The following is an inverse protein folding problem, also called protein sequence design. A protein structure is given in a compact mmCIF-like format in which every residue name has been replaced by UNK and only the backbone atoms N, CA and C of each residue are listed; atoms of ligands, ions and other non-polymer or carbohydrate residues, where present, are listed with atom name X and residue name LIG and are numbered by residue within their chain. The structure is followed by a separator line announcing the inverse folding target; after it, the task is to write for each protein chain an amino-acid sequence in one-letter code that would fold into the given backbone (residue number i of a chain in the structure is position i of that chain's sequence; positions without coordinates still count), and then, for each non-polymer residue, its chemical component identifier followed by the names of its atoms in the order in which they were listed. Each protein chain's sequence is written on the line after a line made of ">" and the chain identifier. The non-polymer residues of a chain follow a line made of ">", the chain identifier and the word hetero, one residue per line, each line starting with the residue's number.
data_IF_725335243477
#
_entry.id   IF_725335243477
#
_cell.length_a   1.000
_cell.length_b   1.000
_cell.length_c   1.000
_cell.angle_alpha   90.00
_cell.angle_beta   90.00
_cell.angle_gamma   90.00
#
_symmetry.space_group_name_H-M   'P 1'
#
loop_
_entity.id
_entity.type
_entity.pdbx_description
1 polymer ?
#
# COMPACT_ATOMS: atom_id res chain seq x y z
N UNK A 1 38.86 -21.95 30.85
CA UNK A 1 37.41 -21.21 31.47
C UNK A 1 36.77 -21.98 29.88
N UNK A 2 36.04 -23.00 30.73
CA UNK A 2 34.86 -24.04 29.41
C UNK A 2 34.15 -23.06 28.77
N UNK A 3 34.75 -22.81 27.32
CA UNK A 3 33.80 -22.93 26.69
C UNK A 3 32.14 -23.55 26.18
N UNK A 4 31.43 -23.08 26.66
CA UNK A 4 30.02 -23.80 26.51
C UNK A 4 29.93 -23.92 24.79
N UNK A 5 30.13 -25.83 24.66
CA UNK A 5 30.54 -26.22 23.12
C UNK A 5 28.60 -26.42 22.93
N UNK A 6 27.83 -25.42 22.87
CA UNK A 6 26.78 -25.78 22.10
C UNK A 6 26.48 -25.02 20.67
N UNK A 7 26.42 -25.21 19.56
CA UNK A 7 26.55 -23.88 18.54
C UNK A 7 24.96 -23.30 18.73
N UNK A 8 24.97 -22.34 18.29
CA UNK A 8 23.78 -21.45 18.38
C UNK A 8 22.87 -21.92 16.74
N UNK A 9 21.78 -22.20 17.42
CA UNK A 9 20.35 -23.23 16.43
C UNK A 9 20.04 -21.82 15.58
N UNK A 10 21.11 -20.94 15.27
CA UNK A 10 20.78 -19.83 14.20
C UNK A 10 20.99 -20.52 12.82
N UNK A 11 20.28 -19.97 11.72
CA UNK A 11 20.43 -20.21 9.99
C UNK A 11 21.12 -18.87 9.65
N UNK A 12 21.45 -17.97 10.54
CA UNK A 12 22.26 -17.22 10.43
C UNK A 12 23.86 -17.03 10.39
N UNK A 13 24.30 -17.14 9.05
CA UNK A 13 25.80 -17.29 8.73
C UNK A 13 26.44 -16.26 8.83
N UNK A 14 27.27 -15.87 9.78
CA UNK A 14 28.44 -14.54 9.70
C UNK A 14 29.43 -15.23 9.99
N UNK A 15 30.51 -14.02 9.44
CA UNK A 15 31.82 -14.10 9.47
C UNK A 15 32.00 -12.84 10.34
N UNK A 16 33.19 -12.67 11.38
CA UNK A 16 33.83 -10.93 12.54
C UNK A 16 35.10 -11.51 11.34
N UNK A 17 35.83 -10.30 11.13
CA UNK A 17 37.29 -10.32 10.45
C UNK A 17 37.86 -9.13 11.69
N UNK A 18 38.97 -8.60 12.02
CA UNK A 18 39.71 -7.76 12.40
C UNK A 18 39.49 -6.77 11.18
N UNK A 19 39.58 -5.17 11.63
CA UNK A 19 40.00 -4.20 10.86
C UNK A 19 41.38 -3.40 11.22
N UNK A 20 41.90 -3.23 10.72
CA UNK A 20 43.34 -2.41 11.08
C UNK A 20 42.91 -0.91 11.55
N UNK A 21 43.82 -0.61 12.91
CA UNK A 21 43.59 0.96 13.36
C UNK A 21 44.08 1.48 12.33
N UNK A 22 43.38 2.97 11.80
CA UNK A 22 43.55 4.19 11.22
C UNK A 22 44.55 5.13 12.15
N UNK A 23 45.16 6.36 11.91
CA UNK A 23 45.35 7.31 12.49
C UNK A 23 44.57 7.76 13.62
N UNK A 24 43.66 7.66 13.72
CA UNK A 24 42.63 7.93 14.96
C UNK A 24 42.21 7.45 15.52
N UNK A 25 42.29 5.97 15.19
CA UNK A 25 41.61 4.96 16.13
C UNK A 25 42.92 4.77 17.33
N UNK A 26 42.12 4.43 18.83
CA UNK A 26 43.13 3.96 19.37
C UNK A 26 43.61 2.29 19.51
N UNK A 27 42.94 1.62 18.42
CA UNK A 27 43.10 0.18 18.14
C UNK A 27 42.69 -0.78 17.43
N UNK A 28 42.57 -1.98 16.68
CA UNK A 28 41.88 -2.16 16.04
C UNK A 28 40.70 -2.61 15.85
N UNK A 29 39.98 -2.60 14.87
CA UNK A 29 38.36 -2.64 15.02
C UNK A 29 37.75 -4.20 14.47
N UNK A 30 36.28 -4.28 14.56
CA UNK A 30 35.96 -5.60 13.85
C UNK A 30 34.71 -5.07 12.80
N UNK A 31 35.05 -5.75 11.16
CA UNK A 31 33.76 -5.98 10.46
C UNK A 31 33.00 -7.31 10.74
N UNK A 32 31.70 -6.69 10.89
CA UNK A 32 30.89 -8.25 10.70
C UNK A 32 30.20 -8.40 9.35
N UNK A 33 30.14 -9.27 8.71
CA UNK A 33 29.46 -9.86 7.70
C UNK A 33 28.11 -11.25 7.72
N UNK A 34 27.03 -10.72 7.92
CA UNK A 34 26.42 -12.27 7.98
C UNK A 34 25.28 -12.16 7.01
N UNK A 35 24.54 -13.18 6.17
CA UNK A 35 23.51 -13.56 5.77
C UNK A 35 22.57 -14.27 6.31
N UNK A 36 21.07 -13.53 5.82
CA UNK A 36 20.22 -14.38 6.59
C UNK A 36 19.35 -14.83 4.80
N UNK A 37 18.57 -16.10 4.90
CA UNK A 37 17.62 -16.41 3.55
C UNK A 37 16.05 -15.80 4.00
N UNK A 38 16.10 -14.65 3.43
CA UNK A 38 14.53 -14.27 3.36
C UNK A 38 13.41 -15.16 2.35
N UNK A 39 12.73 -15.88 3.00
CA UNK A 39 11.64 -17.20 2.00
C UNK A 39 10.26 -16.63 2.22
N UNK A 40 9.39 -17.04 1.79
CA UNK A 40 7.89 -16.47 1.58
C UNK A 40 7.60 -17.21 0.41
N UNK A 41 6.11 -17.79 0.29
CA UNK A 41 5.50 -17.86 -0.95
C UNK A 41 3.97 -17.21 -0.60
N UNK A 42 3.33 -17.85 -2.30
CA UNK A 42 1.92 -17.35 -2.64
C UNK A 42 1.08 -18.86 -2.89
N UNK A 43 -0.15 -18.64 -3.13
CA UNK A 43 -0.91 -19.83 -3.38
C UNK A 43 -2.09 -18.99 -3.63
N UNK A 44 -2.45 -19.34 -4.94
CA UNK A 44 -4.03 -19.24 -5.65
C UNK A 44 -4.69 -20.15 -5.09
N UNK A 45 -5.93 -19.86 -4.56
CA UNK A 45 -6.86 -21.02 -3.74
C UNK A 45 -8.38 -20.21 -4.18
N UNK A 46 -9.56 -20.98 -4.18
CA UNK A 46 -10.72 -20.74 -4.16
C UNK A 46 -11.38 -21.01 -3.16
N UNK A 47 -11.88 -20.33 -2.42
CA UNK A 47 -12.59 -20.57 -1.05
C UNK A 47 -11.56 -21.05 0.18
N UNK A 48 -10.59 -20.27 0.79
CA UNK A 48 -9.74 -20.14 1.37
C UNK A 48 -10.34 -20.97 2.84
N UNK A 49 -11.54 -20.56 3.15
CA UNK A 49 -12.31 -21.17 4.25
C UNK A 49 -12.74 -22.28 4.07
N UNK A 50 -12.75 -23.13 3.00
CA UNK A 50 -13.40 -24.38 2.40
C UNK A 50 -13.15 -25.58 3.49
N UNK A 51 -14.03 -25.80 4.38
CA UNK A 51 -13.69 -27.01 5.06
C UNK A 51 -13.11 -27.97 4.92
N UNK A 52 -12.76 -28.33 4.06
CA UNK A 52 -12.71 -29.94 2.94
C UNK A 52 -11.10 -29.58 2.54
N UNK A 53 -10.55 -28.15 2.86
CA UNK A 53 -8.94 -28.20 2.51
C UNK A 53 -8.16 -27.88 3.46
N UNK A 54 -6.98 -28.64 3.31
CA UNK A 54 -6.54 -28.42 5.02
C UNK A 54 -5.56 -26.88 4.71
N UNK A 55 -4.83 -26.40 3.51
CA UNK A 55 -4.01 -25.95 2.91
C UNK A 55 -3.37 -24.65 3.89
N UNK A 56 -4.70 -24.03 4.29
CA UNK A 56 -4.49 -22.77 5.66
C UNK A 56 -4.17 -23.53 7.34
N UNK A 57 -4.86 -24.45 7.43
CA UNK A 57 -4.82 -25.25 8.71
C UNK A 57 -3.80 -25.69 8.52
N UNK A 58 -2.81 -26.71 7.55
CA UNK A 58 -1.39 -26.35 8.05
C UNK A 58 -0.40 -25.75 8.52
N UNK A 59 -0.67 -24.34 8.14
CA UNK A 59 -0.13 -23.28 9.03
C UNK A 59 -0.25 -23.11 10.57
N UNK A 60 -1.21 -23.82 11.62
CA UNK A 60 -1.54 -23.84 12.29
C UNK A 60 -1.38 -25.31 13.21
N UNK A 61 -1.68 -25.87 12.64
CA UNK A 61 -2.25 -27.36 12.93
C UNK A 61 -0.87 -27.57 14.31
N UNK A 62 0.17 -27.42 14.11
CA UNK A 62 1.39 -27.49 15.04
C UNK A 62 1.10 -26.44 16.45
N UNK A 63 0.25 -25.85 16.40
CA UNK A 63 0.04 -25.19 18.43
C UNK A 63 -1.49 -25.11 17.99
N UNK A 64 -2.70 -25.73 17.33
CA UNK A 64 -3.56 -26.00 17.79
C UNK A 64 -4.69 -24.88 17.73
N UNK A 65 -4.55 -23.64 17.57
CA UNK A 65 -4.82 -22.44 17.91
C UNK A 65 -4.44 -21.38 16.68
N UNK A 66 -4.64 -20.16 17.02
CA UNK A 66 -4.97 -19.34 15.52
C UNK A 66 -5.43 -17.96 16.65
N UNK A 67 -4.35 -16.69 16.73
CA UNK A 67 -4.92 -15.67 16.74
C UNK A 67 -5.10 -14.69 15.31
N UNK A 68 -6.38 -14.36 14.75
CA UNK A 68 -6.59 -14.02 13.53
C UNK A 68 -6.93 -12.57 14.10
N UNK A 69 -6.58 -11.60 13.04
CA UNK A 69 -6.95 -9.95 13.02
C UNK A 69 -7.73 -9.85 11.57
N UNK A 70 -8.40 -9.19 11.98
CA UNK A 70 -9.71 -8.78 11.06
C UNK A 70 -10.29 -7.52 11.16
N UNK A 71 -11.13 -7.12 9.93
CA UNK A 71 -12.24 -5.77 10.11
C UNK A 71 -12.93 -6.34 10.62
N UNK A 72 -14.16 -5.26 11.01
CA UNK A 72 -15.02 -5.64 11.05
C UNK A 72 -16.36 -5.53 10.67
N UNK A 73 -16.17 -5.51 8.62
CA UNK A 73 -16.69 -5.74 7.73
C UNK A 73 -16.77 -7.32 7.05
N UNK A 74 -14.95 -7.65 7.62
CA UNK A 74 -15.23 -9.11 7.06
C UNK A 74 -15.58 -9.73 8.78
N UNK A 75 -15.56 -9.36 9.49
CA UNK A 75 -16.09 -10.51 10.59
C UNK A 75 -17.27 -10.48 10.49
N UNK A 76 -18.59 -9.75 10.37
CA UNK A 76 -19.75 -9.86 9.39
C UNK A 76 -19.90 -10.46 8.16
N UNK A 77 -19.08 -11.00 7.17
CA UNK A 77 -19.17 -11.08 6.24
C UNK A 77 -19.11 -12.69 6.35
N UNK A 78 -17.84 -13.50 7.10
CA UNK A 78 -16.92 -13.97 7.05
C UNK A 78 -16.16 -14.98 8.29
N UNK A 79 -16.62 -14.52 9.39
CA UNK A 79 -16.11 -14.56 11.00
C UNK A 79 -17.15 -16.18 10.87
N UNK A 80 -17.99 -16.50 10.77
CA UNK A 80 -18.64 -17.89 10.84
C UNK A 80 -17.92 -18.62 10.02
N UNK A 81 -17.44 -18.16 8.72
CA UNK A 81 -16.59 -19.28 7.91
C UNK A 81 -15.50 -19.19 8.01
N UNK A 82 -15.04 -18.27 8.81
CA UNK A 82 -13.54 -18.70 9.72
C UNK A 82 -13.50 -19.55 10.84
N UNK A 83 -14.40 -19.53 11.38
CA UNK A 83 -14.61 -20.19 13.25
C UNK A 83 -14.79 -21.80 12.50
N UNK A 84 -15.77 -21.77 11.38
CA UNK A 84 -15.98 -23.44 11.26
C UNK A 84 -14.85 -23.78 10.63
N UNK A 85 -13.89 -23.58 9.50
CA UNK A 85 -13.11 -24.13 9.02
C UNK A 85 -12.04 -24.35 10.37
N UNK A 86 -11.76 -23.64 10.92
CA UNK A 86 -10.75 -23.61 12.33
C UNK A 86 -11.03 -25.21 12.67
N UNK A 87 -12.45 -25.03 13.15
CA UNK A 87 -13.45 -25.58 14.30
C UNK A 87 -13.34 -27.07 13.21
N UNK A 88 -13.58 -27.13 12.12
CA UNK A 88 -13.35 -28.87 11.52
C UNK A 88 -11.81 -29.37 11.54
N UNK A 89 -10.95 -28.31 11.64
CA UNK A 89 -9.55 -28.39 11.49
C UNK A 89 -9.06 -28.75 13.16
N UNK A 90 -9.69 -29.02 14.27
CA UNK A 90 -9.80 -29.15 15.57
C UNK A 90 -8.43 -27.56 15.96
N UNK A 91 -8.53 -26.45 15.18
CA UNK A 91 -7.69 -25.25 15.33
C UNK A 91 -8.43 -24.54 16.64
N UNK A 92 -8.51 -24.09 17.66
CA UNK A 92 -9.07 -22.83 18.04
C UNK A 92 -8.91 -21.32 17.59
N UNK A 93 -10.25 -20.51 16.66
CA UNK A 93 -9.68 -19.64 16.41
C UNK A 93 -9.86 -18.35 17.86
N UNK A 94 -8.79 -17.66 17.42
CA UNK A 94 -9.45 -16.18 18.35
C UNK A 94 -9.73 -15.23 17.72
N UNK A 95 -10.40 -14.44 17.69
CA UNK A 95 -10.81 -13.34 16.45
C UNK A 95 -10.26 -11.79 17.26
N UNK A 96 -9.36 -11.30 16.78
CA UNK A 96 -9.65 -9.88 16.98
C UNK A 96 -9.78 -8.56 16.11
N UNK A 97 -11.15 -8.64 16.43
CA UNK A 97 -11.98 -7.58 15.23
C UNK A 97 -11.41 -6.35 15.37
N UNK A 98 -11.14 -5.16 14.40
CA UNK A 98 -10.73 -4.03 14.86
C UNK A 98 -11.61 -2.99 13.44
N UNK A 99 -11.52 -1.73 13.60
CA UNK A 99 -12.39 -0.89 12.92
C UNK A 99 -11.42 -0.34 11.96
N UNK A 100 -11.83 -0.78 10.96
CA UNK A 100 -11.16 -0.72 9.34
C UNK A 100 -11.11 0.34 8.68
N UNK A 101 -10.18 1.01 7.30
CA UNK A 101 -10.35 2.36 7.09
C UNK A 101 -9.19 2.89 7.20
N UNK A 102 -8.63 4.13 6.00
CA UNK A 102 -7.17 4.64 5.98
C UNK A 102 -7.11 5.26 7.58
N UNK A 103 -7.79 6.08 7.84
CA UNK A 103 -7.94 6.98 9.45
C UNK A 103 -7.35 6.11 10.53
N UNK A 104 -7.68 4.70 10.61
CA UNK A 104 -7.16 3.74 11.58
C UNK A 104 -6.06 3.53 11.06
N UNK A 105 -4.85 3.69 9.99
CA UNK A 105 -3.49 3.14 9.37
C UNK A 105 -2.87 3.71 10.35
N UNK A 106 -2.65 3.79 11.66
CA UNK A 106 -2.30 4.46 12.94
C UNK A 106 -0.98 3.39 13.93
N UNK A 107 -0.33 4.04 14.63
CA UNK A 107 0.21 3.69 15.67
C UNK A 107 -0.58 3.01 16.63
N UNK A 108 -1.45 3.84 16.91
CA UNK A 108 -2.34 3.16 18.12
C UNK A 108 -3.02 1.73 17.93
N UNK A 109 -3.51 1.50 16.49
CA UNK A 109 -4.44 0.49 15.76
C UNK A 109 -3.19 -0.57 16.03
N UNK A 110 -2.13 0.07 15.58
CA UNK A 110 -0.55 -1.04 15.24
C UNK A 110 -0.52 -1.87 16.98
N UNK A 111 -0.13 -0.57 18.11
CA UNK A 111 -0.71 -1.10 19.23
C UNK A 111 -1.38 -1.85 19.61
N UNK A 112 -2.64 -1.85 18.93
CA UNK A 112 -3.83 -3.09 19.45
C UNK A 112 -3.53 -4.29 19.17
N UNK A 113 -2.92 -4.07 18.22
CA UNK A 113 -2.65 -5.60 17.63
C UNK A 113 -1.72 -6.41 18.36
N UNK A 114 -0.78 -5.24 18.69
CA UNK A 114 0.81 -5.82 20.36
C UNK A 114 0.02 -6.40 20.94
N UNK A 115 -1.23 -5.53 21.96
CA UNK A 115 -1.64 -6.01 23.25
C UNK A 115 -2.53 -7.34 22.85
N UNK A 116 -3.38 -7.49 21.34
CA UNK A 116 -4.12 -8.88 21.52
C UNK A 116 -2.83 -10.10 21.31
N UNK A 117 -1.94 -9.78 20.51
CA UNK A 117 -1.05 -10.86 20.50
C UNK A 117 -0.72 -11.40 21.90
N UNK A 118 -0.03 -10.48 22.83
CA UNK A 118 0.40 -10.45 24.38
C UNK A 118 -0.89 -11.00 25.18
N UNK A 119 -1.91 -10.74 24.55
CA UNK A 119 -3.39 -10.95 25.65
C UNK A 119 -3.34 -12.77 25.12
N UNK A 120 -2.88 -12.96 24.07
CA UNK A 120 -3.18 -14.33 23.22
C UNK A 120 -2.16 -15.27 23.43
N UNK A 121 -1.25 -14.66 24.23
CA UNK A 121 0.21 -15.38 24.79
C UNK A 121 1.12 -15.78 23.60
N UNK A 122 0.76 -15.43 22.35
CA UNK A 122 1.96 -15.46 21.48
C UNK A 122 3.23 -15.81 21.51
N UNK A 123 3.73 -17.07 21.50
CA UNK A 123 4.61 -17.60 21.25
C UNK A 123 6.01 -17.62 20.36
N UNK A 124 7.21 -17.49 20.88
CA UNK A 124 7.86 -16.87 19.65
C UNK A 124 8.07 -17.03 17.90
N UNK A 125 7.63 -18.41 17.39
CA UNK A 125 7.33 -18.82 16.09
C UNK A 125 5.88 -18.90 15.96
N UNK A 126 5.04 -18.81 16.62
CA UNK A 126 3.74 -19.21 16.30
C UNK A 126 3.08 -17.61 15.35
N UNK A 127 2.41 -18.17 14.39
CA UNK A 127 2.21 -17.14 13.10
C UNK A 127 0.66 -16.37 13.87
N UNK A 128 0.76 -15.57 13.31
CA UNK A 128 -0.20 -14.50 13.45
C UNK A 128 -1.25 -15.04 12.02
N UNK A 129 -2.89 -15.05 11.92
CA UNK A 129 -3.40 -14.61 10.69
C UNK A 129 -4.05 -13.46 10.37
N UNK A 130 -3.51 -12.75 9.16
CA UNK A 130 -4.41 -11.41 9.11
C UNK A 130 -5.04 -11.84 7.80
N UNK A 131 -6.53 -11.55 7.96
CA UNK A 131 -7.25 -11.55 6.55
C UNK A 131 -8.24 -10.06 7.34
N UNK A 132 -7.59 -9.89 5.53
CA UNK A 132 -7.97 -7.99 5.24
C UNK A 132 -7.35 -7.38 3.57
N UNK A 133 -7.95 -6.22 3.63
CA UNK A 133 -7.68 -5.21 2.58
C UNK A 133 -5.43 -5.09 2.73
N UNK A 134 -5.32 -3.92 2.01
CA UNK A 134 -4.09 -3.40 2.08
C UNK A 134 -3.67 -2.89 3.63
N UNK A 135 -4.88 -2.26 4.03
CA UNK A 135 -4.72 -1.45 4.92
C UNK A 135 -4.25 -2.90 6.73
N UNK A 136 -4.78 -3.51 6.42
CA UNK A 136 -4.96 -4.92 7.52
C UNK A 136 -3.58 -5.43 7.35
N UNK A 137 -3.19 -5.71 5.93
CA UNK A 137 -1.69 -6.73 5.80
C UNK A 137 -0.46 -5.81 6.20
N UNK A 138 -0.57 -4.34 6.23
CA UNK A 138 0.59 -3.37 6.44
C UNK A 138 0.53 -3.05 7.63
N UNK A 139 -0.77 -2.51 8.63
CA UNK A 139 -0.63 -2.45 10.13
C UNK A 139 -0.93 -3.51 10.67
N UNK A 140 -0.95 -4.69 10.33
CA UNK A 140 -0.75 -5.89 11.24
C UNK A 140 0.74 -6.37 10.64
N UNK A 141 1.00 -6.80 9.72
CA UNK A 141 2.84 -6.87 8.96
C UNK A 141 3.56 -6.21 10.20
N UNK A 142 3.27 -4.86 10.01
CA UNK A 142 4.43 -3.62 11.04
C UNK A 142 4.14 -4.57 12.66
N UNK A 143 3.14 -4.64 12.82
CA UNK A 143 2.49 -5.17 14.19
C UNK A 143 3.68 -6.55 14.33
N UNK A 144 3.62 -7.54 13.52
CA UNK A 144 4.59 -8.46 13.94
C UNK A 144 5.91 -8.54 13.39
N UNK A 145 6.02 -7.28 12.55
CA UNK A 145 7.70 -7.11 12.75
C UNK A 145 8.70 -6.19 13.80
N UNK A 146 7.39 -5.98 14.29
CA UNK A 146 8.06 -5.18 15.85
C UNK A 146 7.97 -5.90 16.80
N UNK A 147 6.73 -7.10 16.78
CA UNK A 147 6.51 -7.66 17.80
C UNK A 147 7.71 -8.78 18.30
N UNK A 148 8.53 -9.06 19.80
CA UNK A 148 9.80 -9.05 20.09
C UNK A 148 10.74 -9.50 18.69
N UNK A 149 10.77 -8.07 18.28
CA UNK A 149 11.61 -7.89 16.49
C UNK A 149 11.67 -8.82 15.73
N UNK A 150 10.71 -9.78 15.45
CA UNK A 150 10.16 -10.74 14.26
C UNK A 150 9.36 -11.53 15.19
N UNK A 151 8.15 -11.77 14.50
CA UNK A 151 7.33 -12.54 14.41
C UNK A 151 6.49 -12.78 12.81
N UNK A 152 6.59 -14.49 13.16
CA UNK A 152 5.36 -14.74 11.76
C UNK A 152 4.50 -14.40 11.88
N UNK A 153 3.78 -14.35 10.51
CA UNK A 153 2.32 -14.41 9.85
C UNK A 153 2.05 -14.41 8.80
N UNK A 154 0.88 -14.93 8.56
CA UNK A 154 0.14 -15.17 7.23
C UNK A 154 -0.91 -14.56 7.03
N UNK A 155 -0.52 -14.51 5.23
CA UNK A 155 -2.07 -13.19 5.25
C UNK A 155 -2.91 -13.99 4.26
N UNK A 156 -4.09 -13.64 4.01
CA UNK A 156 -5.38 -13.57 3.40
C UNK A 156 -5.41 -12.52 2.98
N UNK A 157 -5.50 -12.60 1.59
CA UNK A 157 -5.79 -10.72 0.59
C UNK A 157 -7.24 -10.82 0.60
N UNK A 158 -8.33 -9.59 0.60
CA UNK A 158 -9.76 -9.66 0.58
C UNK A 158 -10.15 -8.61 -0.38
N UNK A 159 -9.34 -7.91 -0.60
CA UNK A 159 -9.05 -6.40 -1.65
C UNK A 159 -8.75 -6.69 -2.73
N UNK A 160 -8.98 -6.16 -4.06
CA UNK A 160 -7.99 -6.29 -5.28
C UNK A 160 -6.65 -5.65 -5.14
N UNK A 161 -6.65 -4.66 -4.08
CA UNK A 161 -5.37 -4.11 -4.12
C UNK A 161 -4.41 -4.97 -3.15
N UNK A 162 -5.27 -5.51 -2.25
CA UNK A 162 -4.14 -6.46 -1.52
C UNK A 162 -3.55 -7.50 -2.51
N UNK A 163 -4.69 -8.28 -2.69
CA UNK A 163 -4.89 -9.81 -3.83
C UNK A 163 -3.57 -9.42 -5.23
N UNK A 164 -3.52 -8.07 -5.31
CA UNK A 164 -2.63 -8.16 -6.89
C UNK A 164 -1.35 -6.56 -6.14
N UNK A 165 -1.40 -6.02 -4.85
CA UNK A 165 0.20 -5.03 -4.83
C UNK A 165 0.50 -5.33 -2.92
N UNK A 166 -0.45 -4.82 -2.51
CA UNK A 166 -0.52 -4.43 -1.16
C UNK A 166 0.08 -5.46 -0.55
N UNK A 167 -0.88 -7.11 -0.56
CA UNK A 167 -0.54 -7.98 0.58
C UNK A 167 0.78 -8.80 -0.35
N UNK A 168 1.03 -8.54 -1.77
CA UNK A 168 2.01 -9.26 -2.37
C UNK A 168 3.54 -8.72 -2.05
N UNK A 169 3.99 -7.20 -1.79
CA UNK A 169 4.61 -6.45 -1.34
C UNK A 169 4.86 -7.33 0.18
N UNK A 170 6.41 -7.26 0.51
CA UNK A 170 6.82 -7.11 1.75
C UNK A 170 6.56 -6.23 2.47
N UNK A 171 6.56 -4.72 2.20
CA UNK A 171 6.53 -3.34 2.87
C UNK A 171 5.20 -3.49 3.76
N UNK A 172 5.63 -3.04 5.27
CA UNK A 172 4.46 -2.87 5.84
C UNK A 172 4.69 -1.53 6.48
N UNK A 173 3.27 -0.91 7.04
CA UNK A 173 3.42 0.30 7.60
C UNK A 173 2.45 0.95 7.76
N UNK A 174 2.26 1.99 8.57
CA UNK A 174 1.23 3.14 9.25
C UNK A 174 1.91 4.30 9.05
N UNK A 175 0.66 5.13 8.70
CA UNK A 175 0.58 7.04 8.42
C UNK A 175 1.59 7.53 9.79
N UNK A 176 1.85 8.53 9.77
CA UNK A 176 1.79 9.61 10.51
C UNK A 176 1.94 10.80 10.17
N UNK A 177 0.47 11.37 10.97
CA UNK A 177 0.06 12.45 10.86
C UNK A 177 -0.35 12.41 9.20
N UNK A 178 0.26 13.59 8.17
CA UNK A 178 -0.64 13.63 7.27
C UNK A 178 0.79 12.71 5.86
N UNK A 179 1.49 12.05 6.64
CA UNK A 179 2.74 11.78 5.60
C UNK A 179 2.10 10.05 5.72
N UNK A 180 1.87 9.58 4.32
CA UNK A 180 1.57 8.23 4.31
C UNK A 180 2.42 7.57 4.97
N UNK A 181 2.15 5.85 4.76
CA UNK A 181 3.48 4.91 4.74
C UNK A 181 4.59 5.55 5.96
N UNK A 182 4.66 6.17 6.54
CA UNK A 182 5.88 7.05 6.99
C UNK A 182 6.46 6.07 7.63
N UNK A 183 5.91 5.40 8.86
CA UNK A 183 7.00 4.46 9.58
C UNK A 183 6.43 2.64 8.76
N UNK A 184 7.46 2.13 9.02
CA UNK A 184 7.37 0.60 8.45
C UNK A 184 8.43 -0.11 8.62
N UNK A 185 8.03 -1.34 8.04
CA UNK A 185 9.33 -2.28 7.65
C UNK A 185 9.32 -3.08 6.64
N UNK A 186 10.53 -4.04 6.24
CA UNK A 186 10.54 -4.28 4.86
C UNK A 186 10.25 -6.27 5.96
N UNK A 187 8.89 -6.71 5.53
CA UNK A 187 8.78 -7.94 6.47
C UNK A 187 7.60 -8.63 6.29
N UNK A 188 8.34 -9.63 5.33
CA UNK A 188 7.58 -10.78 4.58
C UNK A 188 6.66 -11.70 5.27
N UNK A 189 5.61 -12.01 5.08
CA UNK A 189 4.84 -13.17 5.31
C UNK A 189 5.32 -14.89 5.34
N UNK A 190 5.08 -15.16 6.03
CA UNK A 190 5.62 -17.02 5.77
C UNK A 190 4.57 -17.37 4.59
N UNK A 191 3.66 -16.91 4.47
CA UNK A 191 2.69 -17.30 3.44
C UNK A 191 2.00 -16.20 3.10
N UNK A 192 1.45 -15.98 1.80
CA UNK A 192 -0.02 -15.28 1.37
C UNK A 192 -1.20 -16.09 0.47
N UNK A 193 -2.05 -16.16 1.51
CA UNK A 193 -3.25 -16.67 0.31
C UNK A 193 -3.96 -15.64 -0.48
N UNK A 194 -4.07 -16.51 -1.86
CA UNK A 194 -4.57 -15.47 -3.08
C UNK A 194 -6.38 -15.69 -3.59
N UNK A 195 -7.16 -15.75 -2.81
CA UNK A 195 -8.82 -15.81 -2.79
C UNK A 195 -9.30 -14.83 -3.48
N UNK A 196 -9.52 -14.88 -4.95
CA UNK A 196 -10.31 -14.10 -5.68
C UNK A 196 -12.00 -14.12 -5.52
N UNK A 197 -12.33 -15.23 -4.48
CA UNK A 197 -13.70 -14.89 -4.91
C UNK A 197 -14.15 -13.96 -3.63
N UNK A 198 -13.11 -13.38 -2.55
CA UNK A 198 -13.39 -12.33 -2.13
C UNK A 198 -14.09 -11.03 -2.67
N UNK A 199 -14.04 -11.15 -3.36
CA UNK A 199 -14.43 -10.01 -4.54
C UNK A 199 -15.85 -9.72 -5.06
N UNK A 200 -16.54 -11.22 -4.85
CA UNK A 200 -17.82 -11.24 -4.74
C UNK A 200 -18.74 -10.32 -4.23
N UNK A 201 -18.06 -10.74 -3.00
CA UNK A 201 -18.98 -8.97 -1.84
C UNK A 201 -17.81 -7.62 -1.81
N UNK A 202 -16.75 -7.44 -2.63
CA UNK A 202 -15.96 -6.54 -2.77
C UNK A 202 -16.84 -5.13 -3.42
N UNK A 203 -17.07 -4.11 -2.75
CA UNK A 203 -18.14 -2.95 -3.61
C UNK A 203 -17.19 -2.58 -4.80
N UNK A 204 -18.23 -1.94 -5.64
CA UNK A 204 -16.89 -2.09 -7.13
C UNK A 204 -16.86 -0.87 -7.42
N UNK A 205 -16.69 0.08 -6.30
CA UNK A 205 -15.67 1.17 -5.85
C UNK A 205 -14.55 0.98 -5.70
N UNK A 206 -14.01 -0.23 -4.65
CA UNK A 206 -12.81 -0.69 -4.57
C UNK A 206 -12.28 -1.60 -5.19
N UNK A 207 -13.19 -2.23 -6.13
CA UNK A 207 -12.64 -3.07 -7.50
C UNK A 207 -12.19 -2.15 -8.17
N UNK A 208 -12.72 -1.24 -9.21
CA UNK A 208 -12.07 -0.39 -9.77
C UNK A 208 -11.05 0.59 -9.14
N UNK A 209 -10.72 0.86 -7.99
CA UNK A 209 -9.72 1.38 -7.11
C UNK A 209 -8.50 0.48 -7.34
N UNK A 210 -8.72 -0.78 -7.28
CA UNK A 210 -7.91 -1.90 -7.61
C UNK A 210 -6.86 -2.26 -8.82
N UNK A 211 -8.31 -1.89 -10.24
CA UNK A 211 -7.56 -2.12 -11.02
C UNK A 211 -6.39 -1.07 -11.92
N UNK A 212 -6.45 0.94 -10.87
CA UNK A 212 -5.31 1.37 -11.49
C UNK A 212 -4.17 0.40 -11.60
N UNK A 213 -3.80 -0.18 -10.31
CA UNK A 213 -2.48 -0.91 -10.33
C UNK A 213 -1.89 -1.94 -11.09
N UNK A 214 -2.89 -2.71 -12.01
CA UNK A 214 -3.00 -3.22 -12.91
C UNK A 214 -2.48 -2.65 -14.20
N UNK A 215 -3.26 -1.52 -14.38
CA UNK A 215 -3.09 -0.45 -15.72
C UNK A 215 -1.71 0.01 -15.06
N UNK A 216 -1.22 0.31 -13.95
CA UNK A 216 0.29 1.03 -13.82
C UNK A 216 1.37 -0.05 -13.81
N UNK A 217 1.18 -1.35 -13.63
CA UNK A 217 2.17 -2.44 -14.15
C UNK A 217 2.01 -3.13 -15.29
N UNK A 218 0.96 -3.29 -16.03
CA UNK A 218 0.94 -4.04 -17.22
C UNK A 218 1.29 -3.36 -18.42
N UNK A 219 0.76 -1.37 -18.49
CA UNK A 219 1.13 -0.85 -19.27
C UNK A 219 2.62 -0.72 -19.73
N UNK A 220 3.25 -0.36 -18.97
CA UNK A 220 5.12 -0.34 -18.50
C UNK A 220 5.79 -1.56 -19.06
N UNK A 221 5.33 -2.99 -18.52
CA UNK A 221 6.23 -3.94 -18.33
C UNK A 221 5.48 -4.85 -19.19
N UNK A 222 4.24 -5.48 -19.74
CA UNK A 222 3.67 -6.70 -20.00
C UNK A 222 2.19 -6.49 -21.25
N UNK A 223 2.91 -5.95 -22.38
CA UNK A 223 1.97 -5.34 -23.61
C UNK A 223 0.60 -6.48 -23.72
N UNK A 224 1.20 -8.13 -23.40
CA UNK A 224 0.02 -9.16 -23.76
C UNK A 224 -0.91 -8.96 -22.94
N UNK A 225 -0.86 -8.93 -21.53
CA UNK A 225 -1.78 -8.71 -20.56
C UNK A 225 -2.52 -7.52 -20.64
N UNK A 226 -1.81 -6.14 -20.77
CA UNK A 226 -2.28 -5.28 -21.27
C UNK A 226 -3.64 -5.63 -21.88
N UNK A 227 -3.06 -5.68 -23.42
CA UNK A 227 -4.29 -5.92 -24.27
C UNK A 227 -5.25 -6.98 -23.70
N UNK A 228 -5.40 -8.00 -23.00
CA UNK A 228 -6.47 -8.32 -22.38
C UNK A 228 -7.11 -7.28 -21.70
N UNK A 229 -6.32 -6.96 -20.56
CA UNK A 229 -7.05 -5.30 -19.77
C UNK A 229 -7.77 -4.66 -20.48
N UNK A 230 -7.39 -4.12 -21.59
CA UNK A 230 -7.51 -3.70 -22.87
C UNK A 230 -9.48 -4.06 -23.09
N UNK A 231 -9.38 -5.52 -23.34
CA UNK A 231 -10.75 -6.14 -24.13
C UNK A 231 -11.17 -6.49 -22.79
N UNK A 232 -11.16 -6.46 -21.72
CA UNK A 232 -11.64 -6.91 -20.38
C UNK A 232 -12.78 -6.36 -19.17
N UNK A 233 -11.57 -4.91 -19.37
CA UNK A 233 -11.37 -4.27 -18.13
C UNK A 233 -13.15 -3.60 -17.27
N UNK A 234 -13.38 -3.26 -18.30
CA UNK A 234 -14.62 -2.53 -18.21
C UNK A 234 -15.76 -4.21 -17.32
N UNK A 235 -15.99 -4.92 -17.92
CA UNK A 235 -16.70 -5.94 -17.82
C UNK A 235 -16.35 -6.61 -16.71
N UNK A 236 -14.94 -6.43 -16.14
CA UNK A 236 -13.96 -7.23 -14.93
C UNK A 236 -14.24 -6.34 -14.13
N UNK A 237 -14.57 -4.87 -13.82
CA UNK A 237 -15.03 -4.12 -12.66
C UNK A 237 -16.07 -4.60 -12.34
N UNK A 238 -17.19 -4.62 -13.64
CA UNK A 238 -18.65 -4.58 -13.34
C UNK A 238 -19.10 -6.00 -12.48
N UNK A 239 -18.19 -7.12 -13.00
CA UNK A 239 -18.91 -8.33 -12.37
C UNK A 239 -17.56 -8.60 -11.39
N UNK A 240 -17.34 -8.34 -10.89
CA UNK A 240 -16.44 -8.62 -9.56
C UNK A 240 -15.41 -9.42 -10.05
N UNK A 241 -14.72 -9.00 -11.27
CA UNK A 241 -13.13 -9.87 -11.91
C UNK A 241 -13.59 -11.26 -12.23
N UNK A 242 -15.06 -11.23 -13.00
CA UNK A 242 -15.63 -12.36 -13.57
C UNK A 242 -16.38 -13.39 -12.54
N UNK A 243 -16.35 -12.83 -11.19
CA UNK A 243 -16.88 -13.72 -10.15
C UNK A 243 -19.11 -13.89 -9.86
N UNK A 244 -18.57 -12.37 -10.49
CA UNK A 244 -20.21 -12.27 -10.35
C UNK A 244 -21.12 -12.24 -12.17
N UNK A 245 -20.18 -12.51 -12.86
CA UNK A 245 -20.64 -12.47 -14.61
C UNK A 245 -21.81 -13.91 -14.83
N UNK A 246 -22.48 -13.68 -15.39
CA UNK A 246 -23.85 -14.63 -15.90
C UNK A 246 -23.75 -14.91 -17.41
N UNK A 247 -24.28 -16.10 -18.14
CA UNK A 247 -24.23 -16.24 -19.35
C UNK A 247 -23.45 -16.80 -19.93
N UNK A 248 -23.69 -16.51 -21.43
CA UNK A 248 -22.21 -16.82 -22.48
C UNK A 248 -21.53 -15.94 -22.46
N UNK A 249 -20.06 -16.36 -21.86
CA UNK A 249 -19.09 -15.77 -21.60
C UNK A 249 -18.85 -15.36 -20.45
N UNK A 250 -19.20 -15.83 -19.50
CA UNK A 250 -19.00 -15.42 -17.87
C UNK A 250 -17.40 -16.56 -17.80
N UNK A 251 -17.72 -17.73 -18.54
CA UNK A 251 -16.14 -18.49 -18.07
C UNK A 251 -15.35 -18.10 -18.75
N UNK A 252 -15.41 -17.37 -19.59
CA UNK A 252 -14.21 -17.17 -20.70
C UNK A 252 -13.40 -15.55 -19.88
N UNK A 253 -14.51 -14.85 -19.01
CA UNK A 253 -14.66 -13.58 -18.28
C UNK A 253 -13.76 -13.65 -17.05
N UNK A 254 -13.98 -14.97 -16.43
CA UNK A 254 -13.62 -15.49 -15.40
C UNK A 254 -11.59 -16.28 -15.46
N UNK A 255 -11.36 -16.66 -16.47
CA UNK A 255 -10.59 -17.16 -17.09
C UNK A 255 -9.62 -16.17 -17.36
N UNK A 256 -9.56 -14.66 -18.08
CA UNK A 256 -9.14 -13.94 -18.32
C UNK A 256 -8.92 -12.70 -17.06
N UNK A 257 -9.91 -12.86 -16.09
CA UNK A 257 -9.42 -11.76 -14.80
C UNK A 257 -8.37 -12.83 -14.21
N UNK A 258 -8.38 -14.62 -13.66
CA UNK A 258 -7.01 -14.96 -13.49
C UNK A 258 -6.00 -14.62 -13.79
N UNK A 259 -6.24 -14.81 -15.24
CA UNK A 259 -4.88 -14.69 -15.67
C UNK A 259 -4.40 -13.73 -15.73
N UNK A 260 -4.97 -12.68 -15.93
CA UNK A 260 -4.57 -11.21 -16.01
C UNK A 260 -3.98 -10.65 -14.47
N UNK A 261 -4.81 -11.14 -13.27
CA UNK A 261 -4.20 -11.31 -11.91
C UNK A 261 -2.72 -12.01 -11.64
N UNK A 262 -2.30 -12.69 -12.06
CA UNK A 262 -1.55 -13.62 -11.67
C UNK A 262 -0.47 -13.22 -12.91
N UNK A 263 -0.62 -12.85 -13.90
CA UNK A 263 0.55 -12.62 -15.05
C UNK A 263 0.97 -11.03 -13.84
N UNK A 264 -0.22 -10.35 -13.48
CA UNK A 264 0.49 -8.77 -13.08
C UNK A 264 1.24 -9.18 -11.63
N UNK A 265 0.77 -10.38 -10.81
CA UNK A 265 1.60 -10.69 -9.48
C UNK A 265 2.51 -10.90 -10.08
N UNK A 266 3.34 -11.88 -10.80
CA UNK A 266 4.57 -12.48 -11.23
C UNK A 266 5.34 -11.54 -11.92
N UNK A 267 4.53 -10.16 -12.41
CA UNK A 267 5.54 -9.48 -12.86
C UNK A 267 6.53 -8.35 -11.88
N UNK A 268 5.34 -8.26 -11.06
CA UNK A 268 5.63 -7.48 -9.33
C UNK A 268 6.73 -8.05 -9.13
N UNK A 269 6.45 -9.33 -8.93
CA UNK A 269 7.40 -10.62 -7.78
C UNK A 269 8.36 -10.82 -8.67
N UNK A 270 8.65 -10.57 -9.76
CA UNK A 270 10.12 -10.62 -10.97
C UNK A 270 11.00 -8.69 -10.94
N UNK A 271 10.18 -7.73 -10.52
CA UNK A 271 10.28 -6.72 -10.39
C UNK A 271 11.00 -6.37 -8.70
N UNK A 272 10.26 -6.80 -7.77
CA UNK A 272 10.74 -6.09 -6.49
C UNK A 272 11.44 -7.12 -6.09
N UNK A 273 11.41 -8.43 -6.10
CA UNK A 273 11.90 -9.91 -5.47
C UNK A 273 13.72 -9.32 -5.96
N UNK A 274 14.53 -9.07 -6.69
CA UNK A 274 15.80 -8.73 -6.55
C UNK A 274 16.06 -7.20 -6.03
N UNK A 275 15.05 -6.24 -5.42
CA UNK A 275 15.42 -5.22 -4.87
C UNK A 275 14.08 -5.07 -3.35
N UNK A 276 14.18 -5.93 -2.64
CA UNK A 276 13.18 -5.78 -1.51
C UNK A 276 13.26 -5.38 -0.83
N UNK A 277 14.67 -3.87 -0.28
CA UNK A 277 14.77 -3.43 0.66
C UNK A 277 14.64 -1.84 -0.11
N UNK A 278 14.21 -1.64 -1.78
CA UNK A 278 14.38 -0.82 -2.25
C UNK A 278 16.02 0.31 -2.52
N UNK A 279 16.90 -0.77 -2.46
CA UNK A 279 17.81 0.11 -2.41
C UNK A 279 18.36 0.15 -3.51
N UNK A 280 17.97 -0.29 -4.72
CA UNK A 280 17.72 0.23 -6.41
C UNK A 280 16.33 1.37 -5.71
N UNK A 281 16.72 2.45 -6.67
CA UNK A 281 15.35 3.52 -6.48
C UNK A 281 14.77 3.83 -8.18
N UNK A 282 15.34 3.32 -9.10
CA UNK A 282 14.80 3.39 -10.33
C UNK A 282 13.64 1.75 -10.29
N UNK A 283 12.75 2.10 -9.78
CA UNK A 283 11.24 1.36 -9.72
C UNK A 283 10.40 1.32 -10.65
N UNK A 284 10.07 0.18 -11.54
CA UNK A 284 9.35 0.47 -12.56
C UNK A 284 7.95 0.55 -11.85
N UNK A 285 7.79 -0.26 -10.73
CA UNK A 285 6.18 -0.20 -9.97
C UNK A 285 5.72 0.94 -8.98
N UNK A 286 6.91 2.16 -8.89
CA UNK A 286 6.51 3.67 -8.69
C UNK A 286 6.22 4.09 -9.78
N UNK A 287 5.66 3.77 -11.20
CA UNK A 287 4.40 4.38 -12.05
C UNK A 287 3.70 4.76 -11.21
N UNK A 288 2.75 5.99 -11.39
CA UNK A 288 1.88 6.83 -11.11
C UNK A 288 2.14 6.97 -9.66
N UNK A 289 3.07 7.05 -9.08
CA UNK A 289 3.64 7.39 -7.30
C UNK A 289 4.21 8.15 -7.62
N UNK A 290 4.79 9.39 -8.28
CA UNK A 290 5.44 10.54 -8.15
C UNK A 290 4.43 11.33 -7.56
N UNK A 291 2.93 12.15 -8.09
CA UNK A 291 2.68 13.08 -8.19
C UNK A 291 1.29 12.61 -7.32
N UNK A 292 0.56 11.35 -7.16
CA UNK A 292 -0.47 10.69 -6.72
C UNK A 292 -0.04 10.87 -4.90
N UNK A 293 1.06 10.48 -4.45
CA UNK A 293 1.42 10.85 -2.86
C UNK A 293 0.56 12.14 -2.21
N UNK A 294 0.94 13.26 -2.97
CA UNK A 294 0.47 14.33 -2.40
C UNK A 294 -0.76 14.32 -2.79
N UNK A 295 -1.36 14.36 -4.37
CA UNK A 295 -2.91 14.20 -4.88
C UNK A 295 -4.09 13.53 -4.04
N UNK A 296 -3.42 12.32 -3.69
CA UNK A 296 -4.41 11.50 -2.72
C UNK A 296 -4.87 12.62 -1.89
N UNK A 297 -4.39 13.23 -0.82
CA UNK A 297 -4.94 14.15 0.13
C UNK A 297 -5.03 15.33 0.54
N UNK A 298 -4.80 15.48 -1.00
CA UNK A 298 -5.39 17.57 -1.29
C UNK A 298 -6.84 17.51 -1.05
N UNK A 299 -7.78 16.83 -1.73
CA UNK A 299 -9.34 17.18 -1.66
C UNK A 299 -9.75 16.64 -0.12
N UNK A 300 -10.93 16.45 -0.04
CA UNK A 300 -12.07 16.00 1.44
C UNK A 300 -13.00 16.08 1.04
N UNK A 301 -13.66 14.97 0.78
CA UNK A 301 -12.48 13.46 1.33
C UNK A 301 -11.35 13.04 0.17
N UNK A 302 -10.63 12.25 1.20
CA UNK A 302 -9.52 12.37 -0.24
C UNK A 302 -10.33 11.28 -1.59
N UNK A 303 -9.12 11.68 -2.12
CA UNK A 303 -9.34 10.33 -3.50
C UNK A 303 -9.11 8.78 -2.91
N UNK A 304 -9.26 7.86 -3.41
CA UNK A 304 -9.22 6.67 -3.36
C UNK A 304 -7.68 6.44 -4.23
N UNK A 305 -7.04 5.94 -3.37
CA UNK A 305 -5.67 5.40 -3.88
C UNK A 305 -5.08 5.12 -5.39
N UNK A 306 -6.14 4.49 -5.78
CA UNK A 306 -5.75 3.91 -7.45
C UNK A 306 -6.28 5.24 -8.63
N UNK A 307 -7.35 6.25 -7.92
CA UNK A 307 -7.69 7.09 -8.40
C UNK A 307 -6.84 8.14 -8.58
N UNK A 308 -5.64 8.35 -7.45
CA UNK A 308 -4.97 9.43 -7.72
C UNK A 308 -3.68 8.78 -8.36
N UNK A 309 -3.60 7.56 -8.07
CA UNK A 309 -2.57 7.10 -8.82
C UNK A 309 -2.68 6.69 -10.64
N UNK A 310 -3.89 6.88 -10.98
CA UNK A 310 -4.47 6.78 -12.01
C UNK A 310 -4.69 8.30 -12.87
N UNK A 311 -4.57 9.33 -12.12
CA UNK A 311 -4.17 10.53 -12.53
C UNK A 311 -2.70 10.72 -12.63
N UNK A 312 -2.17 10.54 -12.14
CA UNK A 312 -0.63 10.73 -12.24
C UNK A 312 0.31 9.86 -13.49
N UNK A 313 -0.54 8.65 -13.77
CA UNK A 313 -0.37 7.89 -14.98
C UNK A 313 -0.58 8.60 -16.17
N UNK A 314 -1.49 9.12 -16.01
CA UNK A 314 -2.55 10.29 -16.90
C UNK A 314 -1.75 11.51 -17.54
N UNK A 315 -0.99 11.79 -16.62
CA UNK A 315 -0.38 12.88 -16.48
C UNK A 315 1.09 12.28 -17.30
N UNK A 316 1.70 10.97 -16.91
CA UNK A 316 2.80 11.01 -17.26
C UNK A 316 2.70 10.05 -18.83
N UNK A 317 1.75 9.59 -19.20
CA UNK A 317 0.89 9.36 -20.34
C UNK A 317 1.21 10.91 -21.40
N UNK A 318 0.36 11.39 -20.61
CA UNK A 318 0.74 12.71 -21.59
C UNK A 318 2.13 13.52 -21.83
N UNK A 319 2.98 13.12 -20.73
CA UNK A 319 4.16 13.69 -20.47
C UNK A 319 5.10 13.00 -21.89
N UNK A 320 4.62 11.43 -21.55
CA UNK A 320 5.24 10.40 -22.57
C UNK A 320 5.10 10.51 -24.06
N UNK A 321 3.61 11.14 -24.82
CA UNK A 321 3.66 11.25 -26.10
C UNK A 321 3.82 12.84 -26.38
N UNK A 322 3.94 13.45 -25.01
CA UNK A 322 4.54 15.38 -25.26
C UNK A 322 5.86 14.84 -25.79
N UNK A 323 6.63 14.16 -25.31
CA UNK A 323 8.41 13.93 -25.66
C UNK A 323 8.47 13.15 -26.91
N UNK A 324 7.30 12.41 -27.54
CA UNK A 324 7.37 11.54 -28.63
C UNK A 324 8.04 9.97 -28.28
N UNK A 325 7.94 9.60 -26.64
CA UNK A 325 8.27 8.44 -26.20
C UNK A 325 7.09 7.55 -26.67
N UNK A 326 5.90 7.69 -27.10
CA UNK A 326 4.66 7.01 -27.70
C UNK A 326 4.10 7.51 -27.92
N UNK A 327 2.52 6.77 -28.57
CA UNK A 327 2.46 7.16 -30.42
C UNK A 327 1.16 7.81 -29.70
N UNK A 328 0.21 8.54 -30.33
CA UNK A 328 -1.13 8.99 -30.48
C UNK A 328 -2.02 7.89 -29.90
N UNK A 329 -2.18 6.87 -30.84
CA UNK A 329 -2.59 5.57 -30.66
C UNK A 329 -2.63 4.92 -29.04
N UNK A 330 -1.06 4.55 -28.74
CA UNK A 330 -0.59 4.32 -27.67
C UNK A 330 -1.08 5.19 -26.53
N UNK A 331 -1.09 6.49 -26.52
CA UNK A 331 -1.97 7.46 -25.79
C UNK A 331 -3.59 6.84 -25.60
N UNK A 332 -3.89 7.21 -26.55
CA UNK A 332 -5.60 7.49 -26.76
C UNK A 332 -5.64 5.51 -26.22
N UNK A 333 -5.29 4.23 -26.62
CA UNK A 333 -5.78 3.50 -25.94
C UNK A 333 -5.71 3.62 -24.62
N UNK A 334 -4.71 3.69 -23.87
CA UNK A 334 -4.59 3.98 -22.43
C UNK A 334 -6.06 4.98 -21.53
N UNK A 335 -5.99 6.44 -22.34
CA UNK A 335 -6.77 7.13 -21.79
C UNK A 335 -9.15 6.44 -22.18
N UNK A 336 -8.58 5.76 -23.22
CA UNK A 336 -10.00 4.93 -23.56
C UNK A 336 -10.18 3.82 -22.51
N UNK A 337 -9.05 2.90 -22.15
CA UNK A 337 -9.32 1.46 -20.60
C UNK A 337 -9.91 2.83 -20.02
N UNK A 338 -8.87 3.55 -19.11
CA UNK A 338 -8.80 4.19 -18.05
C UNK A 338 -10.25 4.72 -17.90
N UNK A 339 -10.55 5.38 -19.06
CA UNK A 339 -12.26 6.22 -18.75
C UNK A 339 -13.64 5.10 -18.69
N UNK A 340 -12.88 3.82 -19.35
CA UNK A 340 -14.31 2.65 -19.67
C UNK A 340 -14.42 1.75 -18.13
N UNK A 341 -12.97 1.87 -17.57
CA UNK A 341 -13.07 1.11 -16.20
C UNK A 341 -13.87 2.34 -15.30
N UNK A 342 -13.36 3.68 -15.71
CA UNK A 342 -14.29 4.46 -14.71
C UNK A 342 -13.29 5.68 -13.66
N UNK A 343 -11.67 4.97 -14.04
CA UNK A 343 -10.80 5.82 -13.25
C UNK A 343 -10.61 6.96 -13.14
N UNK A 344 -10.23 8.02 -12.66
CA UNK A 344 -9.70 9.38 -12.74
C UNK A 344 -8.23 9.90 -13.15
N UNK A 345 -8.81 10.73 -14.81
CA UNK A 345 -7.99 10.92 -15.53
C UNK A 345 -7.11 12.47 -15.61
N UNK A 346 -7.85 13.63 -14.76
CA UNK A 346 -7.40 14.65 -14.08
C UNK A 346 -8.54 14.75 -13.05
N UNK A 347 -8.05 15.38 -12.65
CA UNK A 347 -8.67 16.44 -11.09
C UNK A 347 -8.45 17.93 -11.01
N UNK A 348 -9.32 18.69 -10.34
CA UNK A 348 -9.05 20.24 -10.35
C UNK A 348 -8.09 20.43 -9.20
N UNK A 349 -7.65 19.31 -8.75
CA UNK A 349 -6.47 19.72 -7.90
C UNK A 349 -4.85 19.58 -8.37
N UNK A 350 -4.99 18.80 -9.99
CA UNK A 350 -3.64 18.74 -10.41
C UNK A 350 -3.45 20.07 -10.84
N UNK A 351 -3.09 20.69 -9.81
CA UNK A 351 -2.70 22.50 -10.02
C UNK A 351 -1.06 22.60 -10.56
N UNK A 352 -0.29 23.48 -11.41
CA UNK A 352 0.89 23.79 -10.89
C UNK A 352 1.52 23.53 -9.70
N UNK A 353 0.57 24.54 -8.91
CA UNK A 353 1.98 24.65 -7.44
C UNK A 353 1.35 22.93 -6.60
N UNK A 354 0.34 22.27 -6.77
CA UNK A 354 0.26 20.82 -6.22
C UNK A 354 1.70 19.72 -7.05
N UNK A 355 1.80 19.81 -8.20
CA UNK A 355 2.78 19.28 -9.65
C UNK A 355 4.25 19.83 -8.54
N UNK A 356 4.47 21.05 -8.52
CA UNK A 356 5.76 21.41 -8.18
C UNK A 356 6.41 21.04 -6.90
N UNK A 357 5.22 21.22 -5.69
CA UNK A 357 5.29 20.55 -4.71
C UNK A 357 5.50 18.98 -4.32
N UNK A 358 4.74 18.10 -5.20
CA UNK A 358 4.99 16.73 -5.06
C UNK A 358 6.01 17.00 -5.82
N UNK A 359 7.00 17.20 -7.12
CA UNK A 359 7.82 16.99 -7.41
C UNK A 359 9.18 17.28 -6.29
N UNK A 360 8.61 17.83 -5.33
CA UNK A 360 9.73 18.43 -4.16
C UNK A 360 10.04 17.10 -3.15
N UNK A 361 8.89 16.83 -2.78
CA UNK A 361 8.62 15.46 -2.00
C UNK A 361 8.95 14.38 -2.66
N UNK A 362 8.76 14.60 -3.71
CA UNK A 362 9.15 12.54 -4.55
C UNK A 362 10.70 12.71 -4.61
N UNK A 363 11.73 13.82 -4.51
CA UNK A 363 12.57 13.80 -4.90
C UNK A 363 13.57 13.37 -3.51
N UNK A 364 12.81 14.04 -2.29
CA UNK A 364 13.29 14.02 -0.82
C UNK A 364 13.13 11.73 -0.44
N UNK A 365 12.22 11.85 -1.13
CA UNK A 365 12.08 10.22 -1.05
C UNK A 365 12.92 9.45 -1.88
N UNK A 366 13.44 9.99 -3.23
CA UNK A 366 14.46 9.41 -3.97
C UNK A 366 15.45 9.89 -4.37
N UNK A 367 15.92 9.83 -3.20
CA UNK A 367 17.40 10.21 -3.31
C UNK A 367 17.71 11.34 -4.23
N UNK A 368 17.28 12.42 -3.45
CA UNK A 368 17.41 14.21 -4.72
C UNK A 368 17.22 13.65 -6.13
N UNK A 369 16.95 12.76 -6.46
CA UNK A 369 15.87 12.38 -8.04
C UNK A 369 14.74 12.51 -8.63
N UNK A 370 13.99 12.69 -9.52
CA UNK A 370 12.72 12.70 -9.77
C UNK A 370 12.97 11.03 -10.17
N UNK A 371 13.32 10.50 -10.75
CA UNK A 371 12.77 9.11 -11.45
C UNK A 371 11.47 8.67 -11.62
N UNK A 372 10.55 9.94 -12.42
CA UNK A 372 9.47 9.62 -12.75
C UNK A 372 9.40 8.49 -13.82
N UNK A 373 8.69 7.00 -13.68
CA UNK A 373 8.58 5.93 -14.62
C UNK A 373 7.20 6.93 -16.04
N UNK A 374 7.88 6.72 -16.71
CA UNK A 374 7.39 7.12 -18.06
C UNK A 374 7.42 6.23 -18.66
N UNK A 375 5.78 5.85 -19.38
CA UNK A 375 5.89 4.84 -20.75
C UNK A 375 6.82 5.60 -21.83
N UNK A 376 7.74 4.31 -22.63
CA UNK A 376 8.15 4.58 -23.96
C UNK A 376 7.92 3.27 -24.78
N UNK A 377 7.16 3.35 -25.92
CA UNK A 377 6.35 2.34 -26.18
C UNK A 377 6.13 0.89 -25.29
N UNK A 378 4.88 0.76 -25.52
CA UNK A 378 4.12 -0.40 -25.25
C UNK A 378 4.81 -1.36 -24.67
N UNK A 379 4.97 -1.75 -23.26
CA UNK A 379 5.63 -2.80 -22.37
C UNK A 379 7.04 -2.52 -22.10
N UNK A 380 7.23 -1.30 -21.92
CA UNK A 380 8.54 -0.44 -21.56
C UNK A 380 8.55 0.74 -20.90
N UNK A 381 9.52 1.36 -20.32
CA UNK A 381 9.75 2.54 -19.12
C UNK A 381 11.11 3.01 -19.49
N UNK A 382 10.77 4.36 -19.00
CA UNK A 382 11.79 4.97 -18.67
C UNK A 382 12.13 5.78 -16.90
N UNK A 383 13.08 6.06 -16.74
CA UNK A 383 13.05 7.18 -15.58
C UNK A 383 13.62 8.51 -16.07
N UNK A 384 12.60 9.36 -15.51
CA UNK A 384 13.10 11.01 -16.05
C UNK A 384 13.50 11.69 -14.88
N UNK A 385 14.37 12.57 -15.18
CA UNK A 385 15.04 13.23 -14.01
C UNK A 385 15.32 14.61 -14.34
N UNK A 386 14.79 14.91 -15.90
CA UNK A 386 14.87 16.43 -16.61
C UNK A 386 13.79 17.48 -16.62
N UNK A 387 12.50 16.42 -15.73
CA UNK A 387 11.52 17.40 -15.87
C UNK A 387 11.76 18.63 -15.59
N UNK A 388 11.40 19.95 -16.25
CA UNK A 388 11.89 20.91 -15.64
C UNK A 388 10.28 21.66 -15.05
N UNK A 389 10.38 22.57 -13.96
CA UNK A 389 8.90 22.95 -13.76
C UNK A 389 8.19 23.84 -14.45
N UNK A 390 8.93 24.70 -15.55
CA UNK A 390 8.06 25.12 -16.98
C UNK A 390 7.76 23.85 -18.02
N UNK A 391 7.99 22.26 -17.65
CA UNK A 391 7.73 22.00 -18.66
C UNK A 391 6.79 20.57 -18.12
N UNK A 392 6.47 21.25 -16.39
CA UNK A 392 5.27 20.59 -15.81
C UNK A 392 4.23 21.31 -15.82
N UNK A 393 4.00 22.52 -15.84
CA UNK A 393 2.98 23.53 -15.92
C UNK A 393 2.63 23.55 -17.64
N UNK A 394 3.92 23.31 -19.00
CA UNK A 394 3.37 23.29 -20.06
C UNK A 394 2.27 21.86 -20.18
N UNK A 395 2.78 20.51 -19.95
CA UNK A 395 2.49 19.13 -19.71
C UNK A 395 1.09 19.01 -19.29
N UNK A 396 1.07 20.36 -17.88
CA UNK A 396 -0.60 20.45 -17.22
C UNK A 396 -1.61 20.50 -18.37
N UNK A 397 -1.25 21.70 -19.52
CA UNK A 397 -2.14 22.47 -20.17
C UNK A 397 -2.44 21.30 -21.17
N UNK A 398 -2.02 20.95 -21.50
CA UNK A 398 -1.30 19.70 -22.73
C UNK A 398 -2.46 18.59 -22.10
N UNK A 399 -2.18 17.77 -20.79
CA UNK A 399 -3.02 17.12 -20.33
C UNK A 399 -4.49 17.81 -19.85
N UNK A 400 -4.79 19.00 -19.24
CA UNK A 400 -6.21 19.41 -19.39
C UNK A 400 -7.01 19.49 -20.76
N UNK A 401 -6.13 19.97 -21.44
CA UNK A 401 -6.82 20.06 -22.70
C UNK A 401 -7.25 18.94 -23.77
N UNK A 402 -6.12 17.72 -23.84
CA UNK A 402 -6.87 16.68 -24.17
C UNK A 402 -7.88 15.85 -23.80
N UNK A 403 -7.72 15.75 -21.95
CA UNK A 403 -8.79 15.41 -21.25
C UNK A 403 -10.36 16.35 -21.70
N UNK A 404 -10.47 17.08 -21.99
CA UNK A 404 -11.74 17.56 -22.18
C UNK A 404 -11.70 17.34 -23.79
N UNK A 405 -10.79 17.62 -24.92
CA UNK A 405 -11.48 17.33 -25.94
C UNK A 405 -11.60 15.49 -26.23
N UNK A 406 -11.00 14.79 -25.32
CA UNK A 406 -12.10 13.30 -25.66
C UNK A 406 -13.26 13.00 -24.71
N UNK A 407 -13.51 14.62 -24.18
CA UNK A 407 -15.46 14.39 -23.81
C UNK A 407 -15.44 14.17 -22.40
N UNK A 408 -14.27 13.85 -21.39
CA UNK A 408 -14.00 13.79 -19.87
C UNK A 408 -13.98 15.12 -18.86
N UNK A 409 -14.58 15.96 -19.32
CA UNK A 409 -14.73 16.93 -18.94
C UNK A 409 -13.67 17.67 -17.61
N UNK A 410 -13.86 17.41 -16.55
CA UNK A 410 -12.59 17.48 -15.39
C UNK A 410 -11.86 16.41 -15.04
N UNK A 411 -11.89 15.51 -16.02
CA UNK A 411 -11.40 13.44 -15.51
C UNK A 411 -11.79 13.15 -14.34
N UNK A 412 -12.56 13.78 -13.17
CA UNK A 412 -12.82 12.58 -12.38
C UNK A 412 -13.59 11.55 -12.71
N UNK A 413 -13.01 10.58 -12.12
CA UNK A 413 -13.46 9.07 -12.39
C UNK A 413 -14.76 8.64 -11.69
N UNK A 414 -15.64 7.52 -11.81
CA UNK A 414 -16.62 6.93 -11.08
C UNK A 414 -16.40 6.58 -9.33
N UNK A 415 -16.98 6.56 -8.55
CA UNK A 415 -16.83 6.64 -7.25
C UNK A 415 -15.02 7.10 -6.88
N UNK A 416 -14.81 8.02 -7.41
CA UNK A 416 -13.45 8.78 -7.45
C UNK A 416 -12.96 8.99 -5.67
N UNK A 417 -13.73 9.32 -5.02
CA UNK A 417 -13.48 9.95 -3.40
C UNK A 417 -13.49 8.68 -2.36
N UNK A 418 -12.78 8.55 -1.55
CA UNK A 418 -12.58 8.08 -0.16
C UNK A 418 -14.15 8.13 0.69
N UNK A 419 -15.03 6.96 0.96
CA UNK A 419 -16.40 7.04 1.63
C UNK A 419 -16.32 6.36 2.55
N UNK A 420 -16.91 6.12 3.62
CA UNK A 420 -17.45 5.95 4.85
C UNK A 420 -16.46 4.18 5.59
N UNK A 421 -16.63 3.38 4.31
CA UNK A 421 -15.47 2.28 4.63
C UNK A 421 -14.15 2.39 4.17
N UNK A 422 -14.08 3.27 3.40
CA UNK A 422 -12.50 3.56 2.76
C UNK A 422 -11.64 4.56 4.12
N UNK A 423 -12.63 5.27 4.94
CA UNK A 423 -11.72 6.33 5.91
C UNK A 423 -12.35 5.28 7.11
N UNK A 424 -12.98 4.27 7.29
CA UNK A 424 -13.43 3.94 8.58
C UNK A 424 -14.16 5.12 9.36
N UNK A 425 -14.62 5.99 8.74
CA UNK A 425 -15.66 7.44 9.32
C UNK A 425 -16.31 8.19 8.01
N UNK A 426 -17.46 8.30 8.68
CA UNK A 426 -18.44 8.91 7.52
C UNK A 426 -17.52 10.92 7.82
N UNK A 427 -17.02 10.59 5.99
CA UNK A 427 -16.38 11.79 5.57
C UNK A 427 -17.73 13.30 5.94
N UNK A 428 -18.83 13.09 5.77
CA UNK A 428 -19.58 14.67 6.23
C UNK A 428 -19.53 14.98 7.20
N UNK A 429 -19.34 13.72 8.29
CA UNK A 429 -19.18 14.15 10.23
C UNK A 429 -17.55 15.01 9.91
N UNK A 430 -16.60 13.84 9.52
CA UNK A 430 -15.38 14.97 9.54
C UNK A 430 -15.26 16.00 8.86
N UNK A 431 -16.21 16.31 7.98
CA UNK A 431 -16.02 17.73 7.90
C UNK A 431 -17.01 18.77 8.72
N UNK A 432 -17.89 17.97 9.03
CA UNK A 432 -18.82 19.05 10.36
C UNK A 432 -17.76 19.37 11.38
N UNK A 433 -16.80 18.19 11.82
CA UNK A 433 -16.16 18.36 12.86
C UNK A 433 -14.87 19.59 12.39
N UNK A 434 -13.96 19.11 11.17
CA UNK A 434 -13.05 20.08 11.07
C UNK A 434 -13.34 21.85 11.04
N UNK A 435 -14.72 21.92 10.79
CA UNK A 435 -15.02 23.36 10.50
C UNK A 435 -15.54 23.91 11.47
N UNK A 436 -16.38 23.09 12.66
CA UNK A 436 -16.50 23.33 13.94
C UNK A 436 -14.59 23.94 14.79
N UNK A 437 -13.78 22.55 14.46
CA UNK A 437 -12.94 23.03 15.08
C UNK A 437 -12.17 24.28 14.57
N UNK A 438 -12.05 24.35 12.91
CA UNK A 438 -11.48 25.59 12.24
C UNK A 438 -12.27 27.41 13.29
N UNK A 439 -13.48 26.83 13.35
CA UNK A 439 -14.45 28.37 13.73
C UNK A 439 -14.01 28.48 14.86
N UNK A 440 -13.85 27.65 15.78
CA UNK A 440 -13.25 27.56 17.55
C UNK A 440 -11.66 28.02 17.59
N UNK A 441 -11.29 27.60 16.74
CA UNK A 441 -9.62 28.41 16.61
C UNK A 441 -9.73 29.77 15.79
N UNK A 442 -10.26 30.10 15.42
CA UNK A 442 -10.57 31.37 14.93
C UNK A 442 -11.83 32.33 15.80
N UNK A 443 -12.84 31.66 16.93
CA UNK A 443 -13.09 32.50 17.75
C UNK A 443 -11.69 32.66 19.14
N UNK A 444 -11.09 31.60 19.36
CA UNK A 444 -9.86 31.74 19.94
C UNK A 444 -8.37 33.08 19.47
N UNK A 445 -8.52 33.19 18.32
CA UNK A 445 -7.59 34.17 17.95
C UNK A 445 -8.73 35.76 17.95
N UNK A 446 -10.09 35.64 18.03
CA UNK A 446 -10.77 36.78 18.06
C UNK A 446 -11.12 37.21 19.37
N UNK A 447 -10.97 36.90 20.18
CA UNK A 447 -10.14 37.42 21.89
C UNK A 447 -9.39 38.40 21.98
N UNK A 448 -9.83 39.89 21.93
CA UNK A 448 -8.83 40.59 22.36
C UNK A 448 -7.97 40.54 23.29
N UNK A 449 -7.04 40.55 23.05
CA UNK A 449 -5.77 40.19 24.58
C UNK A 449 -5.91 41.64 25.37
N UNK A 450 -6.84 41.06 26.26
CA UNK A 450 -7.38 41.57 27.42
C UNK A 450 -6.25 41.65 28.91
N UNK A 451 -6.00 42.50 28.83
CA UNK A 451 -5.05 43.09 30.35
C UNK A 451 -3.59 41.63 30.48
N UNK A 452 -2.52 42.44 29.85
CA UNK A 452 -1.27 42.19 30.08
C UNK A 452 -1.28 42.72 32.39
N UNK A 453 -0.79 41.85 32.84
CA UNK A 453 -0.86 41.43 34.27
C UNK A 453 0.76 41.57 34.35
N UNK A 454 1.49 42.67 34.84
CA UNK A 454 2.63 43.10 35.22
C UNK A 454 2.95 42.57 36.07
N UNK A 455 4.03 41.20 36.23
CA UNK A 455 4.38 40.75 37.53
C UNK A 455 6.03 40.38 36.98
N UNK A 456 6.69 41.69 36.89
CA UNK A 456 8.04 41.33 37.08
C UNK A 456 8.35 41.04 38.28
N UNK A 457 9.05 39.95 38.90
CA UNK A 457 10.55 40.25 40.36
C UNK A 457 10.95 38.35 40.16
N UNK A 458 11.65 37.93 39.89
CA UNK A 458 12.10 36.97 41.07
C UNK A 458 12.83 35.91 40.01
N UNK A 459 14.05 36.13 39.60
CA UNK A 459 15.03 35.11 39.64
C UNK A 459 15.67 34.52 40.68
N UNK A 460 16.01 33.01 40.34
CA UNK A 460 17.19 32.80 41.04
C UNK A 460 18.00 31.14 39.96
N UNK A 461 19.24 31.18 39.74
CA UNK A 461 19.67 30.21 38.62
C UNK A 461 20.10 28.95 39.94
N UNK A 462 20.13 28.17 39.55
CA UNK A 462 20.62 27.21 39.16
C UNK A 462 20.25 25.89 38.29
N UNK A 463 21.15 24.65 38.37
CA UNK A 463 22.09 24.20 38.10
C UNK A 463 22.54 22.87 37.40
N UNK A 464 23.23 23.33 36.13
CA UNK A 464 23.99 21.80 36.00
C UNK A 464 22.55 20.26 35.72
N UNK A 465 23.49 19.81 34.51
CA UNK A 465 23.66 18.87 34.31
C UNK A 465 23.12 17.24 34.20
N UNK A 466 22.20 16.32 34.25
CA UNK A 466 22.97 15.20 34.07
C UNK A 466 22.53 14.04 32.49
N UNK A 467 23.52 13.30 32.00
CA UNK A 467 22.85 12.58 30.95
C UNK A 467 22.25 10.74 31.96
N UNK A 468 21.99 10.19 31.35
CA UNK A 468 21.88 8.62 30.97
C UNK A 468 20.88 8.28 29.99
#
# INVERSE_FOLDING_TARGET
>A
MACCGGAASSDMNAIVSEVPATRNATGPGYHVKGKEDLNYTYSFVDNVFDQQKEDLATYFQKWGRVLVILDENLNELYGSAINAYFGSHNIKPTLHVFKGGELHKTMDTMLSFVDAMDSFGLIRKEPVLVVGGGLASDVVGYACASYRRSTNYVRVGTTLIALIDAAISIKVGINHKKLKNRLGAYHAPMHTFLDFDFLKTLPIGQTRNGTAELVKILHCADPHTWKMLVKYGEDLVNTAYGRNATGPGAKELKEAADTICRNAIKLMLDLESPNLHEIGLDRIIANGHGISPTLELAPFPPLRHGHAVCTDMAYCVTLAHHRGLISAEERDEWFGLAGRIGLTVDHPMLTPELLLEANEAIKKTRDGLQRFVVPKTMGKCVFLNDISDEEFVKVLDIHKSYVQQIGRGNGVGLDAYADAGDLGADPEQLLKEKKREAAAIQQKKDVPNGKAVNLAAGVPQSAQAVAA
#
